data_IF_975648236399
#
_entry.id   IF_975648236399
#
_cell.length_a   1.000
_cell.length_b   1.000
_cell.length_c   1.000
_cell.angle_alpha   90.00
_cell.angle_beta   90.00
_cell.angle_gamma   90.00
#
_symmetry.space_group_name_H-M   'P 1'
#
loop_
_entity.id
_entity.type
_entity.pdbx_description
1 polymer ?
#
# COMPACT_ATOMS: atom_id res chain seq x y z
N UNK A 1 -8.27 -14.95 0.81
CA UNK A 1 -6.55 -14.16 1.55
C UNK A 1 -7.29 -12.72 1.54
N UNK A 2 -7.33 -12.34 3.43
CA UNK A 2 -7.88 -11.01 3.64
C UNK A 2 -6.11 -10.24 3.76
N UNK A 3 -6.55 -8.83 2.65
CA UNK A 3 -5.68 -8.29 3.23
C UNK A 3 -4.27 -7.53 3.83
N UNK A 4 -5.14 -7.97 5.40
CA UNK A 4 -4.91 -7.45 6.35
C UNK A 4 -4.98 -8.71 6.98
N UNK A 5 -3.99 -9.30 8.53
CA UNK A 5 -3.89 -10.14 9.23
C UNK A 5 -5.16 -10.06 10.37
N UNK A 6 -5.67 -11.24 10.40
CA UNK A 6 -6.74 -11.13 11.57
C UNK A 6 -6.37 -10.30 12.44
N UNK A 7 -6.89 -9.11 13.19
CA UNK A 7 -6.75 -8.20 14.38
C UNK A 7 -6.83 -9.10 15.79
N UNK A 8 -7.31 -10.17 15.72
CA UNK A 8 -7.10 -11.42 17.21
C UNK A 8 -6.00 -11.87 17.20
N UNK A 9 -4.91 -11.68 16.28
CA UNK A 9 -3.89 -12.48 16.40
C UNK A 9 -2.70 -11.33 16.81
N UNK A 10 -2.62 -11.22 18.53
CA UNK A 10 -1.79 -10.47 19.25
C UNK A 10 -0.73 -11.22 19.61
N UNK A 11 0.22 -10.43 18.15
CA UNK A 11 1.91 -10.78 17.98
C UNK A 11 2.50 -9.79 19.83
N UNK A 12 3.20 -10.55 20.20
CA UNK A 12 3.16 -10.14 20.87
C UNK A 12 5.03 -8.86 20.41
N UNK A 13 4.95 -7.88 21.61
CA UNK A 13 5.71 -6.79 20.82
C UNK A 13 7.64 -7.51 20.48
N UNK A 14 7.99 -8.15 21.49
CA UNK A 14 8.85 -9.17 20.73
C UNK A 14 9.55 -10.09 19.65
N UNK A 15 7.97 -9.83 19.40
CA UNK A 15 7.73 -11.08 17.63
C UNK A 15 7.56 -10.00 16.60
N UNK A 16 7.18 -9.56 17.17
CA UNK A 16 6.81 -7.87 16.05
C UNK A 16 8.52 -7.50 15.80
N UNK A 17 9.55 -6.96 16.62
CA UNK A 17 11.00 -6.31 16.48
C UNK A 17 11.39 -7.17 15.59
N UNK A 18 11.25 -9.01 16.54
CA UNK A 18 12.06 -9.69 15.73
C UNK A 18 11.78 -10.05 14.11
N UNK A 19 10.60 -10.48 13.95
CA UNK A 19 9.87 -10.37 12.58
C UNK A 19 10.71 -9.08 11.82
N UNK A 20 10.64 -7.35 12.32
CA UNK A 20 10.98 -6.37 11.53
C UNK A 20 12.67 -6.57 11.17
N UNK A 21 13.21 -7.12 11.82
CA UNK A 21 14.97 -7.54 12.16
C UNK A 21 15.22 -8.30 11.04
N UNK A 22 14.60 -9.27 10.97
CA UNK A 22 14.55 -10.53 10.07
C UNK A 22 14.15 -10.10 8.72
N UNK A 23 13.14 -9.39 8.68
CA UNK A 23 13.01 -8.41 7.38
C UNK A 23 13.84 -7.83 6.61
N UNK A 24 14.71 -6.71 7.70
CA UNK A 24 15.25 -6.44 7.48
C UNK A 24 16.96 -6.58 6.88
N UNK A 25 17.55 -7.67 7.59
CA UNK A 25 18.19 -8.50 7.50
C UNK A 25 17.82 -9.49 5.95
N UNK A 26 16.84 -9.52 5.62
CA UNK A 26 16.40 -10.67 4.45
C UNK A 26 16.84 -9.54 3.26
N UNK A 27 15.85 -8.54 3.20
CA UNK A 27 16.30 -7.14 2.35
C UNK A 27 17.65 -7.10 2.62
N UNK A 28 18.59 -6.68 2.94
CA UNK A 28 19.83 -6.48 2.94
C UNK A 28 20.78 -7.08 2.55
N UNK A 29 20.18 -8.30 2.91
CA UNK A 29 20.83 -9.41 1.81
C UNK A 29 20.64 -9.90 0.17
N UNK A 30 19.72 -9.23 0.08
CA UNK A 30 18.66 -9.23 -1.12
C UNK A 30 19.02 -8.13 -2.11
N UNK A 31 19.49 -6.88 -1.38
CA UNK A 31 19.78 -5.56 -2.15
C UNK A 31 20.41 -5.56 -3.74
N UNK A 32 21.50 -6.91 -3.22
CA UNK A 32 22.33 -7.20 -4.47
C UNK A 32 21.79 -7.99 -6.22
N UNK A 33 20.96 -8.34 -5.19
CA UNK A 33 20.55 -9.56 -6.26
C UNK A 33 20.19 -8.66 -7.82
N UNK A 34 20.80 -9.52 -9.13
CA UNK A 34 20.47 -9.17 -10.29
C UNK A 34 19.27 -9.36 -10.77
N UNK A 35 18.11 -8.59 -11.17
CA UNK A 35 16.73 -8.65 -12.09
C UNK A 35 16.53 -9.98 -12.81
N UNK A 36 15.69 -11.08 -11.97
CA UNK A 36 15.46 -12.26 -12.41
C UNK A 36 15.38 -12.10 -14.49
N UNK A 37 15.68 -13.33 -14.73
CA UNK A 37 15.79 -13.39 -16.13
C UNK A 37 15.06 -14.00 -16.98
N UNK A 38 14.34 -13.78 -17.69
CA UNK A 38 13.63 -14.89 -18.94
C UNK A 38 14.32 -16.33 -19.22
N UNK A 39 14.32 -17.19 -18.20
CA UNK A 39 15.02 -18.53 -18.63
C UNK A 39 14.50 -19.54 -20.47
N UNK A 40 12.81 -19.05 -21.08
CA UNK A 40 12.65 -19.80 -21.75
C UNK A 40 11.71 -18.97 -22.63
N UNK A 41 12.01 -18.94 -23.91
CA UNK A 41 10.43 -18.30 -24.56
C UNK A 41 11.82 -17.35 -25.87
N UNK A 42 10.84 -16.61 -26.71
CA UNK A 42 11.65 -15.63 -27.61
C UNK A 42 11.92 -14.89 -27.14
N UNK A 43 11.57 -14.13 -25.71
CA UNK A 43 12.34 -12.97 -24.92
C UNK A 43 13.84 -13.61 -23.65
N UNK A 44 14.07 -15.05 -23.83
CA UNK A 44 15.11 -15.48 -22.86
C UNK A 44 16.13 -14.94 -23.10
N UNK A 45 17.09 -14.50 -21.80
CA UNK A 45 18.05 -13.46 -21.34
C UNK A 45 17.40 -12.47 -20.92
N UNK A 46 16.35 -12.03 -21.49
CA UNK A 46 15.93 -10.32 -20.80
C UNK A 46 15.12 -10.30 -19.52
N UNK A 47 15.85 -9.57 -19.11
CA UNK A 47 15.19 -8.73 -17.57
C UNK A 47 13.07 -9.58 -17.66
N UNK A 48 13.02 -10.07 -16.26
CA UNK A 48 11.49 -10.30 -16.34
C UNK A 48 11.12 -9.36 -15.45
N UNK A 49 9.89 -9.00 -16.05
CA UNK A 49 9.16 -7.17 -15.51
C UNK A 49 8.16 -8.24 -14.94
N UNK A 50 7.21 -7.49 -13.81
CA UNK A 50 6.14 -7.99 -13.34
C UNK A 50 5.12 -6.93 -13.84
N UNK A 51 4.24 -7.36 -14.24
CA UNK A 51 2.71 -6.85 -14.63
C UNK A 51 2.22 -6.21 -13.44
N UNK A 52 2.10 -4.92 -13.19
CA UNK A 52 1.26 -4.80 -12.20
C UNK A 52 -0.31 -3.75 -11.73
N UNK A 53 -1.11 -3.79 -11.40
CA UNK A 53 -1.99 -2.77 -11.07
C UNK A 53 -1.97 -2.02 -10.42
N UNK A 54 -1.63 -0.76 -10.48
CA UNK A 54 -1.26 0.67 -9.81
C UNK A 54 -2.55 1.15 -9.44
N UNK A 55 -3.24 0.93 -8.24
CA UNK A 55 -4.68 1.44 -7.64
C UNK A 55 -4.57 2.63 -7.83
N UNK A 56 -3.53 3.84 -7.63
CA UNK A 56 -3.85 5.49 -7.58
C UNK A 56 -4.12 5.51 -8.86
N UNK A 57 -3.59 5.41 -9.87
CA UNK A 57 -3.54 5.65 -11.33
C UNK A 57 -4.84 4.85 -12.31
N UNK A 58 -5.21 3.97 -11.43
CA UNK A 58 -6.56 2.84 -11.95
C UNK A 58 -5.77 2.26 -13.24
N UNK A 59 -4.11 2.23 -13.28
CA UNK A 59 -3.64 1.51 -14.79
C UNK A 59 -3.15 0.36 -14.43
N UNK A 60 -2.73 -0.78 -15.63
CA UNK A 60 -1.43 -1.59 -15.35
C UNK A 60 -0.17 -1.20 -15.84
N UNK A 61 1.02 -1.38 -15.14
CA UNK A 61 2.27 -0.70 -15.66
C UNK A 61 3.07 -2.10 -15.22
N UNK A 62 4.13 -1.79 -15.80
CA UNK A 62 5.34 -2.87 -15.96
C UNK A 62 6.50 -2.39 -14.83
N UNK A 63 6.55 -2.70 -13.83
CA UNK A 63 6.79 -2.18 -12.95
C UNK A 63 8.33 -1.72 -12.94
N UNK A 64 8.98 -2.09 -13.60
CA UNK A 64 10.67 -1.97 -13.86
C UNK A 64 10.38 -0.24 -14.56
N UNK A 65 9.31 0.38 -15.70
CA UNK A 65 9.19 1.76 -15.88
C UNK A 65 8.81 2.44 -14.63
N UNK A 66 7.84 1.96 -14.28
CA UNK A 66 7.51 2.50 -12.64
C UNK A 66 8.65 3.27 -11.95
N UNK A 67 10.03 1.99 -11.69
CA UNK A 67 11.49 2.10 -10.88
C UNK A 67 11.84 3.31 -11.84
N UNK A 68 12.28 3.22 -13.13
CA UNK A 68 13.43 3.43 -13.77
C UNK A 68 12.77 5.05 -13.99
N UNK A 69 11.17 5.40 -13.86
CA UNK A 69 10.65 6.71 -13.91
C UNK A 69 11.43 7.42 -12.70
N UNK A 70 10.87 6.44 -11.32
CA UNK A 70 10.83 7.18 -9.94
C UNK A 70 12.44 7.15 -9.89
N UNK A 71 13.05 6.26 -10.35
CA UNK A 71 14.89 6.71 -10.36
C UNK A 71 15.46 7.82 -10.65
N UNK A 72 15.08 8.17 -11.89
CA UNK A 72 15.28 9.21 -12.82
C UNK A 72 14.79 10.75 -12.12
N UNK A 73 13.45 10.68 -11.62
CA UNK A 73 12.88 11.75 -10.59
C UNK A 73 13.58 12.15 -9.30
N UNK A 74 13.64 11.00 -9.29
CA UNK A 74 14.96 10.75 -7.57
C UNK A 74 16.32 11.69 -7.80
N UNK A 75 17.06 11.21 -9.02
CA UNK A 75 18.80 11.39 -9.50
C UNK A 75 18.41 13.17 -10.14
N UNK A 76 17.66 13.28 -10.61
CA UNK A 76 16.34 15.03 -11.07
C UNK A 76 16.45 15.87 -9.58
N UNK A 77 16.48 15.42 -8.90
CA UNK A 77 16.60 16.14 -7.38
C UNK A 77 15.17 16.47 -7.52
N UNK A 78 14.18 15.50 -6.40
CA UNK A 78 12.71 15.30 -6.32
C UNK A 78 12.55 17.33 -6.06
N UNK A 79 11.60 17.57 -7.63
CA UNK A 79 10.60 18.59 -7.42
C UNK A 79 9.57 17.84 -6.59
N UNK A 80 9.58 18.64 -5.15
CA UNK A 80 8.00 17.80 -4.31
C UNK A 80 6.80 18.57 -5.53
N UNK A 81 6.05 17.64 -6.16
CA UNK A 81 5.25 18.00 -6.76
C UNK A 81 4.10 18.57 -5.53
N UNK A 82 3.97 20.20 -5.74
CA UNK A 82 2.93 20.59 -4.90
C UNK A 82 1.28 19.70 -4.78
N UNK A 83 1.23 18.64 -3.92
CA UNK A 83 -0.14 18.28 -4.18
C UNK A 83 -1.12 18.80 -4.30
N UNK A 84 -1.73 19.02 -5.40
CA UNK A 84 -2.78 19.53 -6.11
C UNK A 84 -3.86 19.12 -5.15
N UNK A 85 -4.67 20.54 -4.68
CA UNK A 85 -5.61 20.10 -3.85
C UNK A 85 -6.31 19.28 -4.19
N UNK A 86 -6.87 18.58 -3.87
CA UNK A 86 -7.96 17.71 -3.98
C UNK A 86 -9.18 18.07 -3.40
N UNK A 87 -10.07 18.40 -4.42
CA UNK A 87 -11.16 18.77 -4.10
C UNK A 87 -12.40 17.77 -3.45
N UNK A 88 -11.74 17.14 -2.26
CA UNK A 88 -12.55 16.20 -1.76
C UNK A 88 -13.93 16.68 -1.87
N UNK A 89 -15.12 15.72 -1.83
CA UNK A 89 -16.96 16.37 -1.25
C UNK A 89 -16.32 16.38 0.59
N UNK A 90 -17.19 17.46 0.96
CA UNK A 90 -17.20 17.57 2.65
C UNK A 90 -17.90 16.87 3.33
N UNK A 91 -18.81 15.69 2.31
CA UNK A 91 -19.35 14.56 3.32
C UNK A 91 -19.71 13.35 1.84
N UNK A 92 -19.28 12.28 1.89
CA UNK A 92 -20.08 11.04 1.55
C UNK A 92 -20.71 10.99 2.28
N UNK A 93 -21.63 11.03 3.18
CA UNK A 93 -22.50 10.50 3.61
C UNK A 93 -23.90 11.66 2.95
N UNK A 94 -24.89 10.60 2.77
CA UNK A 94 -25.97 10.78 1.98
C UNK A 94 -27.08 12.10 2.72
N UNK A 95 -26.71 11.60 4.10
CA UNK A 95 -27.37 12.27 5.66
C UNK A 95 -26.70 13.19 6.14
N UNK A 96 -26.61 13.83 6.51
CA UNK A 96 -26.38 14.48 7.73
C UNK A 96 -25.96 13.97 8.77
N UNK A 97 -25.11 14.19 9.45
CA UNK A 97 -24.87 14.07 11.22
C UNK A 97 -26.02 14.25 11.71
N UNK A 98 -26.25 13.32 12.47
CA UNK A 98 -27.19 13.27 13.40
C UNK A 98 -26.70 14.27 14.67
N UNK A 99 -27.77 14.89 15.48
CA UNK A 99 -27.32 15.42 16.64
C UNK A 99 -27.00 14.02 17.59
N UNK A 100 -25.89 14.47 18.32
CA UNK A 100 -25.68 13.18 19.84
C UNK A 100 -26.53 12.97 20.21
N UNK A 101 -27.64 14.01 20.82
CA UNK A 101 -28.50 12.88 21.68
C UNK A 101 -29.96 12.46 21.33
N UNK A 102 -29.85 12.95 19.97
CA UNK A 102 -31.05 11.82 18.85
C UNK A 102 -30.33 10.83 18.50
N UNK A 103 -29.38 10.71 18.67
CA UNK A 103 -28.26 9.12 17.83
C UNK A 103 -28.54 8.12 19.21
N UNK A 104 -28.14 8.90 20.38
CA UNK A 104 -28.50 8.21 21.80
C UNK A 104 -29.69 7.32 21.99
N UNK A 105 -30.66 8.06 21.74
CA UNK A 105 -32.11 7.70 21.59
C UNK A 105 -32.31 6.75 20.83
N UNK A 106 -31.93 6.99 19.63
CA UNK A 106 -32.20 5.96 18.53
C UNK A 106 -31.76 4.80 18.97
N UNK A 107 -30.72 4.23 19.15
CA UNK A 107 -29.79 3.22 19.95
C UNK A 107 -29.61 2.90 21.19
N UNK A 108 -30.48 3.43 21.80
CA UNK A 108 -30.42 3.41 23.12
C UNK A 108 -31.06 1.37 23.78
N UNK A 109 -31.96 1.01 22.90
CA UNK A 109 -32.10 -0.67 22.71
C UNK A 109 -30.42 -1.00 22.36
N UNK A 110 -29.74 -1.16 22.12
CA UNK A 110 -28.79 -1.29 21.65
C UNK A 110 -27.38 -1.04 22.56
N UNK A 111 -27.48 -0.14 23.96
CA UNK A 111 -26.81 -0.57 24.73
C UNK A 111 -27.47 -0.78 26.32
N UNK A 112 -27.29 -2.75 26.07
CA UNK A 112 -27.25 -3.17 27.07
C UNK A 112 -26.77 -2.51 28.68
N UNK A 113 -27.92 -2.93 29.45
CA UNK A 113 -27.69 -2.12 30.94
C UNK A 113 -26.44 -3.04 31.90
#
# INVERSE_FOLDING_TARGET
MLKYCSKREHFSYKGMVARTQLAALDNNANTGHKQARIKVGERAGEAHYKLCFLKANKQWVYLSRLLSEVVKRVELGNAVIPAMPVHLPKNMATKPAPIVVDAIKQHRSRFNR
#
